data_IF_821261159582
#
_entry.id   IF_821261159582
#
_cell.length_a   1.000
_cell.length_b   1.000
_cell.length_c   1.000
_cell.angle_alpha   90.00
_cell.angle_beta   90.00
_cell.angle_gamma   90.00
#
_symmetry.space_group_name_H-M   'P 1'
#
loop_
_entity.id
_entity.type
_entity.pdbx_description
1 polymer ?
#
# COMPACT_ATOMS: atom_id res chain seq x y z
N UNK A 1 12.20 -58.31 -43.95
CA UNK A 1 12.44 -57.09 -43.62
C UNK A 1 11.33 -56.12 -43.76
N UNK A 2 10.54 -55.43 -44.81
CA UNK A 2 9.25 -54.06 -45.24
C UNK A 2 8.11 -54.41 -43.88
N UNK A 3 8.01 -55.79 -43.57
CA UNK A 3 6.69 -55.60 -42.85
C UNK A 3 7.16 -55.44 -41.36
N UNK A 4 8.23 -55.96 -41.32
CA UNK A 4 8.42 -55.46 -39.34
C UNK A 4 8.86 -53.45 -39.63
N UNK A 5 9.24 -53.37 -39.97
CA UNK A 5 9.71 -51.69 -40.00
C UNK A 5 7.87 -51.26 -40.24
N UNK A 6 7.27 -51.55 -40.92
CA UNK A 6 5.72 -51.44 -41.14
C UNK A 6 5.36 -51.62 -39.48
N UNK A 7 5.63 -52.62 -39.02
CA UNK A 7 4.49 -52.85 -37.49
C UNK A 7 5.23 -51.73 -37.00
N UNK A 8 6.62 -51.62 -36.99
CA UNK A 8 6.99 -50.87 -36.01
C UNK A 8 6.72 -49.28 -36.27
N UNK A 9 6.42 -48.91 -37.24
CA UNK A 9 6.16 -47.61 -37.47
C UNK A 9 4.55 -47.13 -36.91
N UNK A 10 3.73 -48.55 -37.01
CA UNK A 10 2.29 -48.36 -36.39
C UNK A 10 2.19 -48.32 -34.94
N UNK A 11 3.03 -49.41 -34.18
CA UNK A 11 3.47 -49.05 -32.95
C UNK A 11 3.72 -47.75 -32.45
N UNK A 12 4.77 -46.81 -32.67
CA UNK A 12 5.21 -45.77 -32.62
C UNK A 12 3.81 -44.80 -33.30
N UNK A 13 3.36 -44.73 -33.73
CA UNK A 13 2.02 -44.22 -33.98
C UNK A 13 1.29 -44.06 -32.77
N UNK A 14 0.92 -45.42 -32.66
CA UNK A 14 -0.08 -45.46 -31.21
C UNK A 14 -0.08 -45.13 -30.13
N UNK A 15 1.63 -45.06 -29.49
CA UNK A 15 2.27 -45.01 -28.74
C UNK A 15 1.99 -43.39 -28.47
N UNK A 16 2.40 -42.71 -29.46
CA UNK A 16 2.53 -41.39 -29.45
C UNK A 16 1.26 -40.55 -29.51
N UNK A 17 0.45 -41.40 -30.08
CA UNK A 17 -1.15 -40.35 -29.99
C UNK A 17 -2.00 -40.65 -28.76
N UNK A 18 -1.26 -42.04 -28.24
CA UNK A 18 -2.05 -42.29 -26.59
C UNK A 18 -1.51 -41.21 -25.71
N UNK A 19 -0.01 -40.72 -26.05
CA UNK A 19 0.68 -39.94 -24.73
C UNK A 19 -0.11 -38.17 -24.84
N UNK A 20 -0.12 -38.51 -26.20
CA UNK A 20 -0.76 -37.37 -26.26
C UNK A 20 -2.30 -36.78 -26.21
N UNK A 21 -3.13 -38.03 -25.75
CA UNK A 21 -4.55 -37.92 -25.29
C UNK A 21 -4.38 -38.27 -24.09
N UNK A 22 -3.65 -39.05 -23.08
CA UNK A 22 -3.46 -39.14 -22.34
C UNK A 22 -3.04 -37.57 -21.38
N UNK A 23 -2.21 -37.03 -22.30
CA UNK A 23 -2.09 -35.04 -21.65
C UNK A 23 -3.03 -34.29 -21.72
N UNK A 24 -3.66 -34.45 -22.58
CA UNK A 24 -5.07 -33.49 -23.15
C UNK A 24 -6.29 -34.17 -22.16
N UNK A 25 -6.44 -35.32 -21.60
CA UNK A 25 -7.29 -35.39 -20.47
C UNK A 25 -7.10 -35.23 -19.39
N UNK A 26 -5.26 -35.04 -19.17
CA UNK A 26 -4.79 -34.33 -17.63
C UNK A 26 -5.36 -33.07 -17.41
N UNK A 27 -5.00 -32.24 -18.67
CA UNK A 27 -5.22 -30.73 -18.94
C UNK A 27 -7.06 -30.93 -18.66
N UNK A 28 -7.88 -31.48 -19.28
CA UNK A 28 -8.93 -31.26 -19.32
C UNK A 28 -9.78 -31.69 -17.71
N UNK A 29 -8.91 -32.25 -17.42
CA UNK A 29 -9.57 -32.92 -15.78
C UNK A 29 -9.05 -31.92 -14.90
N UNK A 30 -7.98 -31.12 -14.96
CA UNK A 30 -7.45 -29.78 -14.64
C UNK A 30 -8.41 -29.02 -14.35
N UNK A 31 -8.91 -28.69 -15.51
CA UNK A 31 -9.93 -27.30 -16.22
C UNK A 31 -10.88 -27.32 -15.75
N UNK A 32 -11.42 -28.74 -15.62
CA UNK A 32 -12.69 -29.16 -14.59
C UNK A 32 -12.43 -28.55 -12.96
N UNK A 33 -11.74 -28.93 -12.91
CA UNK A 33 -11.12 -28.82 -11.45
C UNK A 33 -11.25 -27.28 -10.85
N UNK A 34 -10.42 -26.29 -11.92
CA UNK A 34 -10.93 -25.16 -11.43
C UNK A 34 -11.75 -24.65 -12.16
N UNK A 35 -12.61 -24.85 -13.17
CA UNK A 35 -14.06 -24.51 -12.88
C UNK A 35 -14.39 -24.81 -11.74
N UNK A 36 -14.67 -25.96 -11.10
CA UNK A 36 -15.69 -26.26 -9.73
C UNK A 36 -15.07 -25.08 -8.74
N UNK A 37 -13.16 -25.30 -8.70
CA UNK A 37 -13.16 -24.77 -7.48
C UNK A 37 -13.25 -22.59 -8.14
N UNK A 38 -13.31 -22.25 -9.00
CA UNK A 38 -14.12 -21.13 -9.46
C UNK A 38 -15.66 -20.67 -8.62
N UNK A 39 -16.26 -21.70 -9.37
CA UNK A 39 -17.78 -21.43 -8.94
C UNK A 39 -17.54 -21.29 -7.46
N UNK A 40 -17.07 -22.66 -6.39
CA UNK A 40 -17.28 -22.20 -5.03
C UNK A 40 -16.59 -20.69 -4.93
N UNK A 41 -15.92 -20.28 -5.44
CA UNK A 41 -14.84 -18.90 -4.72
C UNK A 41 -15.97 -17.82 -5.36
N UNK A 42 -16.70 -17.77 -6.19
CA UNK A 42 -17.45 -16.92 -6.74
C UNK A 42 -18.81 -16.56 -5.42
N UNK A 43 -19.03 -18.05 -5.40
CA UNK A 43 -20.28 -18.06 -4.29
C UNK A 43 -19.91 -17.84 -2.80
N UNK A 44 -18.92 -17.89 -2.86
CA UNK A 44 -18.03 -18.01 -1.40
C UNK A 44 -17.88 -16.22 -1.08
N UNK A 45 -17.66 -15.49 -2.44
CA UNK A 45 -17.31 -13.83 -2.54
C UNK A 45 -18.57 -13.33 -2.44
N UNK A 46 -19.89 -14.05 -2.76
CA UNK A 46 -21.44 -13.71 -3.34
C UNK A 46 -22.27 -13.57 -1.83
N UNK A 47 -21.37 -14.92 -1.18
CA UNK A 47 -22.32 -14.69 0.48
C UNK A 47 -21.69 -13.52 1.41
N UNK A 48 -20.29 -13.15 1.35
CA UNK A 48 -19.22 -11.99 2.33
C UNK A 48 -20.04 -11.06 1.48
N UNK A 49 -20.53 -10.53 -0.22
CA UNK A 49 -20.80 -9.71 -0.90
C UNK A 49 -22.61 -9.03 0.43
N UNK A 50 -23.62 -10.19 0.60
CA UNK A 50 -24.70 -10.24 0.61
C UNK A 50 -24.59 -9.64 2.05
N UNK A 51 -23.82 -10.42 3.04
CA UNK A 51 -23.66 -10.33 4.38
C UNK A 51 -23.02 -8.89 4.56
N UNK A 52 -21.96 -8.51 4.27
CA UNK A 52 -21.40 -7.40 3.89
C UNK A 52 -22.42 -6.11 3.47
N UNK A 53 -23.23 -6.06 2.46
CA UNK A 53 -24.73 -5.15 2.61
C UNK A 53 -25.35 -4.89 3.64
N UNK A 54 -25.46 -6.09 4.38
CA UNK A 54 -26.58 -5.73 5.11
C UNK A 54 -25.17 -5.57 6.40
N UNK A 55 -24.42 -5.77 6.76
CA UNK A 55 -23.56 -4.49 7.54
C UNK A 55 -23.89 -3.08 7.08
N UNK A 56 -23.49 -2.95 5.65
CA UNK A 56 -23.23 -1.46 5.32
C UNK A 56 -24.76 -0.85 5.49
N UNK A 57 -25.88 -1.77 5.21
CA UNK A 57 -27.51 -1.27 6.14
C UNK A 57 -27.20 -0.82 7.32
N UNK A 58 -26.22 -2.00 8.39
CA UNK A 58 -26.64 -1.46 9.79
C UNK A 58 -25.66 -0.01 9.98
N UNK A 59 -24.66 -0.11 9.21
CA UNK A 59 -24.01 0.92 9.27
C UNK A 59 -24.19 2.62 9.35
N UNK A 60 -25.08 2.66 7.80
CA UNK A 60 -25.92 3.69 7.81
C UNK A 60 -27.18 4.09 9.00
N UNK A 61 -27.57 2.79 8.77
CA UNK A 61 -28.45 3.15 10.51
C UNK A 61 -28.39 3.64 11.19
N UNK A 62 -26.76 2.98 11.98
CA UNK A 62 -26.47 3.59 12.96
C UNK A 62 -26.15 5.13 13.02
N UNK A 63 -25.89 5.71 11.45
CA UNK A 63 -24.98 7.01 11.27
C UNK A 63 -26.66 7.97 11.20
N UNK A 64 -27.52 7.48 10.51
CA UNK A 64 -28.94 8.21 10.88
C UNK A 64 -29.40 8.37 11.98
N UNK A 65 -29.07 7.46 13.22
CA UNK A 65 -28.92 7.92 14.27
C UNK A 65 -28.34 8.18 15.01
N UNK A 66 -27.18 8.68 14.93
CA UNK A 66 -26.56 9.70 15.53
C UNK A 66 -26.31 11.08 15.08
N UNK A 67 -26.84 11.45 14.08
CA UNK A 67 -26.98 12.34 13.21
C UNK A 67 -28.03 13.09 13.98
N UNK A 68 -29.01 12.07 14.59
CA UNK A 68 -30.28 12.77 15.44
C UNK A 68 -29.75 13.05 16.71
N UNK A 69 -28.59 12.51 17.42
CA UNK A 69 -28.73 12.75 18.73
C UNK A 69 -27.67 13.86 18.88
N UNK A 70 -28.01 14.79 20.05
CA UNK A 70 -27.39 15.38 21.05
C UNK A 70 -25.91 15.26 20.83
N UNK A 71 -25.41 14.90 20.62
CA UNK A 71 -24.13 14.44 20.45
C UNK A 71 -23.23 14.70 18.98
N UNK A 72 -24.23 14.33 18.42
CA UNK A 72 -23.49 14.98 16.68
C UNK A 72 -22.36 16.09 16.51
N UNK A 73 -21.58 15.87 16.91
CA UNK A 73 -20.70 16.98 16.09
C UNK A 73 -20.29 16.99 14.80
N UNK A 74 -20.23 17.94 13.73
CA UNK A 74 -20.29 17.65 12.15
C UNK A 74 -19.19 16.95 11.70
N UNK A 75 -18.03 17.13 12.50
CA UNK A 75 -16.41 16.28 12.41
C UNK A 75 -16.65 14.62 12.43
N UNK A 76 -17.70 14.39 13.50
CA UNK A 76 -18.01 12.99 13.52
C UNK A 76 -19.03 12.52 12.69
N UNK A 77 -19.97 12.98 12.05
CA UNK A 77 -20.73 13.25 11.47
C UNK A 77 -20.26 12.44 9.99
N UNK A 78 -19.27 13.77 9.36
CA UNK A 78 -18.35 13.75 8.07
C UNK A 78 -17.75 12.35 8.47
N UNK A 79 -16.66 12.07 9.47
CA UNK A 79 -16.05 11.09 9.90
C UNK A 79 -16.71 9.66 9.49
N UNK A 80 -17.98 9.08 10.10
CA UNK A 80 -19.03 7.88 10.09
C UNK A 80 -19.43 8.26 8.29
N UNK A 81 -19.68 9.24 7.75
CA UNK A 81 -20.10 9.11 6.41
C UNK A 81 -18.90 8.57 5.34
N UNK A 82 -18.08 9.14 5.58
CA UNK A 82 -16.81 8.47 4.96
C UNK A 82 -16.54 7.14 5.39
N UNK A 83 -16.74 6.94 6.91
CA UNK A 83 -16.73 5.00 7.06
C UNK A 83 -17.64 4.34 6.06
N UNK A 84 -18.88 4.84 5.84
CA UNK A 84 -20.34 4.26 5.23
C UNK A 84 -20.01 4.24 3.85
N UNK A 85 -19.43 5.11 3.46
CA UNK A 85 -18.78 5.49 1.81
C UNK A 85 -17.70 4.78 1.45
N UNK A 86 -16.40 4.19 2.29
CA UNK A 86 -15.34 3.67 2.25
C UNK A 86 -16.07 1.82 1.97
N UNK A 87 -16.72 1.88 3.02
CA UNK A 87 -17.61 0.69 3.02
C UNK A 87 -18.38 0.11 1.84
N UNK A 88 -19.28 1.29 1.13
CA UNK A 88 -19.99 1.28 -0.40
C UNK A 88 -19.04 0.75 -1.08
N UNK A 89 -17.72 1.39 -1.01
CA UNK A 89 -16.37 1.16 -2.30
C UNK A 89 -16.03 -0.11 -1.85
N UNK A 90 -15.65 -0.73 -1.21
CA UNK A 90 -15.06 -2.07 -0.83
C UNK A 90 -16.00 -2.53 -1.42
N UNK A 91 -17.33 -2.88 -0.87
CA UNK A 91 -18.69 -3.70 -1.51
C UNK A 91 -18.78 -3.53 -3.20
N UNK A 92 -19.03 -2.21 -3.77
CA UNK A 92 -18.50 -2.44 -5.08
C UNK A 92 -17.28 -2.80 -5.62
N UNK A 93 -15.92 -2.90 -4.88
CA UNK A 93 -14.72 -3.20 -5.80
C UNK A 93 -14.82 -4.93 -5.34
N UNK A 94 -15.45 -5.50 -4.40
CA UNK A 94 -15.90 -6.90 -3.86
C UNK A 94 -17.10 -7.51 -5.03
N UNK A 95 -17.71 -6.77 -5.55
CA UNK A 95 -18.82 -6.89 -6.37
C UNK A 95 -18.39 -6.75 -8.04
N UNK A 96 -17.48 -6.22 -8.26
CA UNK A 96 -16.22 -5.40 -9.56
C UNK A 96 -15.47 -7.11 -9.43
N UNK A 97 -14.82 -7.68 -8.31
CA UNK A 97 -14.24 -8.64 -8.56
C UNK A 97 -14.58 -9.52 -8.60
N UNK A 98 -15.84 -10.12 -8.23
CA UNK A 98 -17.48 -11.12 -8.85
C UNK A 98 -17.40 -10.99 -9.79
N UNK A 99 -17.80 -9.60 -10.77
CA UNK A 99 -18.20 -9.95 -12.07
C UNK A 99 -16.58 -10.15 -13.27
N UNK A 100 -15.48 -9.78 -12.70
CA UNK A 100 -14.52 -10.25 -13.15
C UNK A 100 -14.27 -11.87 -12.99
N UNK A 101 -14.34 -12.20 -11.89
CA UNK A 101 -14.50 -13.47 -11.45
C UNK A 101 -15.45 -14.39 -12.37
N UNK A 102 -16.50 -14.00 -12.41
CA UNK A 102 -18.02 -14.61 -13.74
C UNK A 102 -17.14 -14.56 -15.06
N UNK A 103 -16.76 -13.15 -15.62
CA UNK A 103 -16.13 -13.24 -17.12
C UNK A 103 -14.71 -13.87 -16.63
N UNK A 104 -14.20 -14.26 -15.95
CA UNK A 104 -12.63 -15.40 -16.06
C UNK A 104 -13.40 -16.80 -15.78
N UNK A 105 -14.47 -16.94 -15.44
CA UNK A 105 -14.91 -18.27 -15.15
C UNK A 105 -15.68 -19.00 -16.80
N UNK A 106 -16.08 -17.86 -17.13
CA UNK A 106 -16.90 -17.73 -18.70
C UNK A 106 -15.59 -18.02 -19.78
N UNK A 107 -14.60 -17.60 -19.46
CA UNK A 107 -13.51 -16.96 -19.94
C UNK A 107 -12.52 -18.55 -19.84
N UNK A 108 -12.71 -19.60 -18.49
CA UNK A 108 -12.12 -20.56 -18.32
C UNK A 108 -12.58 -21.68 -18.83
N UNK A 109 -14.54 -21.62 -19.41
CA UNK A 109 -15.25 -22.64 -19.72
C UNK A 109 -15.11 -22.25 -21.38
N UNK A 110 -14.80 -20.94 -22.03
CA UNK A 110 -14.18 -20.88 -23.07
C UNK A 110 -13.03 -21.46 -23.66
N UNK A 111 -12.18 -21.50 -22.57
CA UNK A 111 -10.70 -21.87 -22.54
C UNK A 111 -10.88 -23.24 -22.37
N UNK A 112 -11.83 -23.82 -21.78
CA UNK A 112 -12.12 -25.69 -22.36
C UNK A 112 -12.71 -25.63 -23.86
N UNK A 113 -13.10 -24.75 -24.49
CA UNK A 113 -13.54 -24.90 -25.73
C UNK A 113 -12.59 -23.95 -26.29
N UNK A 114 -11.63 -23.79 -26.24
CA UNK A 114 -10.43 -22.82 -26.94
C UNK A 114 -8.92 -22.73 -26.81
N UNK A 115 -8.46 -24.07 -25.35
CA UNK A 115 -7.33 -24.22 -25.58
C UNK A 115 -7.15 -25.76 -26.96
N UNK A 116 -7.92 -25.92 -27.41
CA UNK A 116 -8.26 -26.47 -28.70
C UNK A 116 -7.08 -25.24 -29.99
N UNK A 117 -6.61 -23.90 -29.45
CA UNK A 117 -5.72 -23.29 -30.60
C UNK A 117 -4.94 -22.29 -29.35
N UNK A 118 -3.73 -21.20 -30.12
CA UNK A 118 -2.52 -20.85 -29.50
C UNK A 118 -2.53 -19.18 -29.46
N UNK A 119 -0.85 -18.50 -29.41
CA UNK A 119 -0.26 -17.28 -28.83
C UNK A 119 0.03 -16.49 -29.52
N UNK A 120 1.13 -15.32 -28.65
CA UNK A 120 2.60 -14.72 -29.12
C UNK A 120 3.02 -13.54 -28.00
N UNK A 121 4.36 -12.75 -27.68
CA UNK A 121 4.70 -11.49 -27.42
C UNK A 121 5.92 -10.88 -28.11
N UNK A 122 6.81 -9.87 -27.38
CA UNK A 122 7.52 -8.72 -26.53
C UNK A 122 8.56 -7.77 -26.77
N UNK A 123 9.70 -6.99 -26.49
CA UNK A 123 9.92 -6.20 -25.38
C UNK A 123 10.89 -5.02 -25.57
N UNK A 124 11.91 -4.16 -25.30
CA UNK A 124 11.39 -2.58 -24.33
C UNK A 124 13.01 -2.03 -23.84
N UNK A 125 13.15 -0.64 -23.91
CA UNK A 125 14.56 -0.15 -23.83
C UNK A 125 14.78 0.62 -22.11
N UNK A 126 15.34 1.44 -21.75
CA UNK A 126 16.53 2.81 -22.32
C UNK A 126 18.19 2.90 -20.65
N UNK A 127 18.60 4.21 -20.20
CA UNK A 127 19.00 5.79 -20.47
C UNK A 127 20.17 5.93 -19.65
N UNK A 128 21.49 6.76 -19.35
CA UNK A 128 21.82 8.19 -19.74
C UNK A 128 21.94 8.83 -18.78
N UNK A 129 22.73 10.16 -18.62
CA UNK A 129 23.93 11.76 -18.81
C UNK A 129 24.62 11.70 -17.70
N UNK A 130 25.33 12.84 -16.86
CA UNK A 130 26.38 14.07 -17.88
C UNK A 130 27.41 14.36 -16.46
N UNK A 131 28.16 15.76 -17.10
CA UNK A 131 29.37 16.45 -16.23
C UNK A 131 29.68 17.71 -16.29
N UNK A 132 30.84 18.25 -15.52
CA UNK A 132 31.33 20.20 -15.25
C UNK A 132 32.11 19.60 -14.65
N UNK A 133 33.31 20.91 -13.60
CA UNK A 133 33.13 22.63 -14.19
C UNK A 133 34.45 23.26 -14.12
N UNK A 134 34.95 24.64 -12.55
CA UNK A 134 36.02 25.06 -12.99
C UNK A 134 36.19 26.17 -11.37
N UNK A 135 37.23 27.25 -10.59
CA UNK A 135 38.09 27.98 -11.08
C UNK A 135 39.03 28.47 -9.68
N UNK A 136 40.10 29.84 -9.60
CA UNK A 136 40.92 30.95 -10.07
C UNK A 136 41.82 31.51 -8.89
N UNK A 137 42.64 32.36 -8.16
CA UNK A 137 42.77 33.56 -8.59
C UNK A 137 44.80 33.99 -7.75
N UNK A 138 44.89 35.07 -7.55
CA UNK A 138 45.36 36.60 -6.72
C UNK A 138 46.42 37.07 -6.61
N UNK A 139 46.98 38.32 -6.08
CA UNK A 139 48.19 39.14 -5.93
C UNK A 139 47.92 40.17 -4.92
N UNK A 140 49.59 40.85 -3.93
CA UNK A 140 49.82 41.80 -3.75
C UNK A 140 51.18 42.37 -3.78
N UNK A 141 52.12 43.54 -2.58
CA UNK A 141 52.06 44.71 -1.77
C UNK A 141 53.25 45.62 -2.06
N UNK A 142 53.44 46.46 -0.83
CA UNK A 142 54.65 47.29 -0.55
C UNK A 142 55.89 47.37 0.58
N UNK A 143 56.41 48.67 0.97
CA UNK A 143 56.56 50.35 1.35
C UNK A 143 57.75 50.84 1.40
N UNK A 144 58.01 51.71 2.29
CA UNK A 144 58.89 53.24 2.61
C UNK A 144 59.91 53.14 3.84
N UNK A 145 60.69 54.67 3.94
CA UNK A 145 61.93 54.34 4.35
C UNK A 145 63.13 55.77 5.53
N UNK A 146 62.87 57.02 5.32
CA UNK A 146 63.99 57.70 5.88
C UNK A 146 63.93 58.67 7.54
N UNK A 147 65.07 58.43 8.30
CA UNK A 147 64.87 58.34 9.75
C UNK A 147 66.16 58.10 10.93
N UNK A 148 66.35 59.48 11.62
CA UNK A 148 66.20 59.38 13.38
C UNK A 148 65.94 59.96 14.83
N UNK A 149 66.46 61.09 15.10
CA UNK A 149 65.68 62.34 16.26
C UNK A 149 64.26 62.61 15.93
N UNK A 150 63.92 62.67 14.64
CA UNK A 150 62.68 62.57 13.81
C UNK A 150 62.14 61.10 14.18
N UNK A 151 62.74 60.10 13.73
CA UNK A 151 62.73 58.99 13.91
C UNK A 151 62.41 58.18 15.63
N UNK A 152 62.68 59.05 16.33
CA UNK A 152 62.07 58.79 18.05
C UNK A 152 60.97 59.29 17.94
N UNK A 153 60.78 60.76 17.88
CA UNK A 153 59.68 61.37 17.61
C UNK A 153 58.53 60.86 16.84
N UNK A 154 58.72 60.19 15.52
CA UNK A 154 57.94 59.47 14.78
C UNK A 154 57.63 58.01 15.12
N UNK A 155 58.95 57.30 16.11
CA UNK A 155 58.39 56.37 16.89
C UNK A 155 57.60 56.44 17.31
N UNK A 156 57.19 57.25 18.34
CA UNK A 156 56.87 56.99 19.13
C UNK A 156 55.06 58.24 19.02
N UNK A 157 54.76 58.57 17.63
CA UNK A 157 53.71 59.14 16.71
C UNK A 157 53.31 57.98 15.90
N UNK A 158 53.95 57.13 15.41
CA UNK A 158 54.05 55.81 14.78
C UNK A 158 53.35 54.87 16.10
N UNK A 159 54.26 55.13 17.39
CA UNK A 159 53.30 53.43 18.05
C UNK A 159 52.05 54.19 18.31
N UNK A 160 51.35 55.46 18.89
CA UNK A 160 49.90 55.93 18.98
C UNK A 160 49.40 55.67 18.11
N UNK A 161 49.80 56.14 16.73
CA UNK A 161 49.11 55.83 15.19
C UNK A 161 48.93 54.21 15.64
N UNK A 162 50.07 53.07 15.82
CA UNK A 162 49.79 51.70 15.56
C UNK A 162 48.96 51.34 16.55
N UNK A 163 48.94 51.79 17.83
CA UNK A 163 48.05 51.94 19.22
C UNK A 163 46.49 52.28 18.69
N UNK A 164 46.15 52.95 18.36
CA UNK A 164 44.79 53.82 17.85
C UNK A 164 44.63 53.20 16.63
N UNK A 165 45.10 52.52 15.57
CA UNK A 165 44.93 51.74 14.40
C UNK A 165 44.65 50.03 14.72
N UNK A 166 45.16 50.05 15.78
CA UNK A 166 45.15 48.17 16.65
C UNK A 166 43.66 48.43 17.28
N UNK A 167 43.75 49.56 17.74
CA UNK A 167 42.06 49.93 18.49
C UNK A 167 40.98 50.19 17.65
N UNK A 168 41.40 50.37 16.29
CA UNK A 168 40.14 50.34 15.26
C UNK A 168 39.95 49.33 14.70
N UNK A 169 41.15 48.44 14.68
CA UNK A 169 41.32 47.32 13.78
C UNK A 169 40.79 46.03 14.93
N UNK A 170 40.84 46.34 16.43
CA UNK A 170 40.08 45.04 16.91
C UNK A 170 38.36 45.56 17.30
N UNK A 171 38.26 46.98 17.94
CA UNK A 171 36.86 47.56 17.24
C UNK A 171 35.74 46.94 15.84
N UNK A 172 36.79 46.77 14.77
CA UNK A 172 35.89 46.18 13.68
C UNK A 172 36.06 45.17 13.99
N UNK A 173 37.18 44.42 14.07
CA UNK A 173 36.78 43.26 14.83
C UNK A 173 35.45 42.65 15.46
N UNK A 174 35.46 43.24 16.76
CA UNK A 174 34.49 43.03 17.58
C UNK A 174 32.87 43.17 17.29
N UNK A 175 32.74 44.54 16.21
CA UNK A 175 31.93 44.53 15.36
C UNK A 175 31.12 43.68 14.22
N UNK A 176 32.13 42.86 13.39
CA UNK A 176 31.54 41.83 13.12
C UNK A 176 31.80 40.74 13.41
N UNK A 177 31.92 39.96 14.68
CA UNK A 177 31.99 38.97 15.41
C UNK A 177 30.60 39.12 16.14
N UNK A 178 30.25 40.41 16.49
CA UNK A 178 28.90 40.64 17.22
C UNK A 178 27.50 40.94 15.37
N UNK A 179 28.14 41.39 14.64
CA UNK A 179 27.08 40.88 13.54
C UNK A 179 27.07 39.41 12.51
N UNK A 180 28.33 39.00 12.81
CA UNK A 180 28.29 37.20 12.70
C UNK A 180 27.12 36.44 13.87
N UNK A 181 27.58 36.85 15.25
CA UNK A 181 26.39 36.37 15.89
C UNK A 181 25.01 36.67 15.74
N UNK A 182 24.87 37.71 15.52
CA UNK A 182 23.83 38.26 15.18
C UNK A 182 22.81 37.39 13.79
N UNK A 183 23.70 37.12 12.44
CA UNK A 183 23.39 36.38 11.72
C UNK A 183 23.12 34.76 11.95
N UNK A 184 24.17 34.74 13.27
CA UNK A 184 23.87 33.05 13.61
C UNK A 184 22.85 32.99 13.93
N UNK A 185 22.45 34.28 15.16
CA UNK A 185 20.95 33.99 15.85
C UNK A 185 19.86 33.94 15.10
N UNK A 186 20.23 34.55 13.55
CA UNK A 186 18.80 34.87 12.85
C UNK A 186 18.29 33.62 12.27
N UNK A 187 19.69 32.81 11.83
CA UNK A 187 19.73 31.16 11.15
C UNK A 187 19.26 30.49 11.73
N UNK A 188 19.49 30.35 13.36
CA UNK A 188 19.12 28.97 14.62
C UNK A 188 17.43 29.70 14.77
N UNK A 189 16.94 30.79 14.39
CA UNK A 189 15.64 31.17 14.68
C UNK A 189 14.82 30.81 13.49
N UNK A 190 15.42 31.12 12.68
CA UNK A 190 14.88 30.33 11.34
C UNK A 190 14.61 29.04 11.25
N UNK A 191 15.46 28.24 11.90
CA UNK A 191 15.75 26.86 12.05
C UNK A 191 15.23 26.42 13.50
N UNK A 192 14.41 27.09 14.04
CA UNK A 192 13.56 26.30 15.06
C UNK A 192 12.27 26.60 14.72
N UNK A 193 11.91 27.55 14.09
CA UNK A 193 10.73 27.69 13.61
C UNK A 193 10.43 27.09 12.26
N UNK A 194 11.60 26.46 11.72
CA UNK A 194 11.22 25.64 10.21
C UNK A 194 10.67 23.87 11.07
N UNK A 195 11.57 23.42 11.94
CA UNK A 195 11.67 22.51 13.07
C UNK A 195 9.99 22.67 13.91
N UNK A 196 9.28 23.51 14.36
CA UNK A 196 8.47 23.73 14.88
C UNK A 196 6.79 23.15 13.61
N UNK A 197 7.49 23.92 12.17
CA UNK A 197 6.31 23.60 11.58
C UNK A 197 6.44 22.25 10.86
N UNK A 198 7.66 21.73 10.66
CA UNK A 198 8.14 20.06 10.66
C UNK A 198 7.12 19.39 11.69
N UNK A 199 7.38 19.43 12.54
CA UNK A 199 6.78 18.62 13.82
C UNK A 199 5.19 18.94 13.66
N UNK A 200 4.20 20.06 13.91
CA UNK A 200 3.39 20.36 13.59
C UNK A 200 2.48 19.41 11.85
N UNK A 201 3.19 19.26 11.02
CA UNK A 201 3.14 18.64 10.08
C UNK A 201 2.80 16.90 10.44
N UNK A 202 4.15 16.53 10.95
CA UNK A 202 4.44 15.12 11.42
C UNK A 202 3.45 14.64 12.47
N UNK A 203 2.86 15.65 13.30
CA UNK A 203 1.80 15.31 14.30
C UNK A 203 0.33 15.45 13.41
N UNK A 204 0.15 16.08 12.27
CA UNK A 204 -1.77 15.88 11.78
C UNK A 204 -1.14 14.78 10.81
N UNK A 205 -0.08 14.53 9.98
CA UNK A 205 0.07 12.66 9.16
C UNK A 205 -0.08 11.97 10.46
N UNK A 206 0.80 11.74 11.24
CA UNK A 206 0.43 11.13 12.36
C UNK A 206 -1.16 10.67 12.97
N UNK A 207 -1.48 11.44 13.18
CA UNK A 207 -2.92 11.46 13.61
C UNK A 207 -4.19 11.42 12.46
N UNK A 208 -3.77 11.79 11.39
CA UNK A 208 -4.66 11.19 9.47
C UNK A 208 -4.40 9.80 10.00
N UNK A 209 -3.49 9.03 9.93
CA UNK A 209 -2.34 7.90 9.48
C UNK A 209 -3.22 6.68 10.99
N UNK A 210 -3.37 7.35 12.25
CA UNK A 210 -4.20 6.91 13.07
C UNK A 210 -6.00 6.78 12.66
N UNK A 211 -6.67 7.79 12.24
CA UNK A 211 -7.67 8.30 12.23
C UNK A 211 -8.33 7.69 10.73
N UNK A 212 -7.12 6.84 9.69
CA UNK A 212 -7.71 5.85 8.53
C UNK A 212 -7.37 4.45 9.11
N UNK A 213 -6.82 4.33 9.80
CA UNK A 213 -6.26 2.60 10.78
C UNK A 213 -7.45 2.44 11.62
N UNK A 214 -8.02 3.24 12.16
CA UNK A 214 -9.11 2.93 13.04
C UNK A 214 -10.76 2.80 12.19
N UNK A 215 -10.57 4.25 10.83
CA UNK A 215 -11.68 3.84 10.08
C UNK A 215 -11.84 2.48 9.43
N UNK A 216 -10.81 2.00 8.83
CA UNK A 216 -10.34 0.41 8.53
C UNK A 216 -10.31 -0.32 8.92
N UNK A 217 -10.01 -0.79 10.16
CA UNK A 217 -10.47 -1.89 11.44
C UNK A 217 -11.93 -1.62 11.67
N UNK A 218 -12.44 -0.08 12.11
CA UNK A 218 -13.70 -0.62 11.96
C UNK A 218 -14.92 -1.35 10.82
N UNK A 219 -14.48 -0.73 9.71
CA UNK A 219 -14.96 -1.41 8.42
C UNK A 219 -15.08 -3.32 8.34
N UNK A 220 -13.79 -3.25 8.67
CA UNK A 220 -13.19 -4.99 8.54
C UNK A 220 -13.92 -5.75 9.49
N UNK A 221 -14.30 -4.70 10.98
CA UNK A 221 -14.99 -5.78 11.85
C UNK A 221 -16.60 -5.63 11.63
N UNK A 222 -17.31 -4.87 11.07
CA UNK A 222 -19.04 -5.00 11.11
C UNK A 222 -18.73 -6.27 9.43
N UNK A 223 -17.64 -6.18 9.01
CA UNK A 223 -17.64 -7.24 7.48
C UNK A 223 -17.62 -8.18 8.16
N UNK A 224 -17.25 -8.47 8.99
CA UNK A 224 -16.68 -10.43 9.58
C UNK A 224 -17.53 -10.48 10.64
N UNK A 225 -18.45 -9.59 11.65
CA UNK A 225 -19.35 -9.89 12.46
C UNK A 225 -20.67 -10.29 11.44
N UNK A 226 -20.70 -9.53 10.25
CA UNK A 226 -22.12 -9.92 9.82
C UNK A 226 -21.65 -11.29 8.44
N UNK A 227 -20.16 -11.26 8.38
CA UNK A 227 -19.89 -12.35 7.71
C UNK A 227 -19.77 -13.84 8.51
N UNK A 228 -19.52 -13.70 9.78
CA UNK A 228 -19.83 -14.75 11.09
C UNK A 228 -21.30 -15.12 11.42
N UNK A 229 -22.09 -14.13 10.95
CA UNK A 229 -23.82 -14.33 11.15
C UNK A 229 -24.40 -15.29 9.64
N UNK A 230 -23.66 -15.02 8.39
CA UNK A 230 -24.00 -15.35 7.16
C UNK A 230 -23.52 -17.12 7.40
N UNK A 231 -22.67 -17.49 7.57
CA UNK A 231 -22.38 -18.34 8.00
C UNK A 231 -22.47 -19.17 9.04
N UNK A 232 -23.07 -18.89 9.73
CA UNK A 232 -23.73 -19.48 10.81
C UNK A 232 -25.18 -19.90 9.80
N UNK A 233 -25.74 -19.18 9.43
CA UNK A 233 -27.43 -19.37 8.76
C UNK A 233 -26.78 -20.21 7.30
N UNK A 234 -25.50 -20.59 6.58
CA UNK A 234 -25.28 -21.54 5.96
C UNK A 234 -24.52 -22.79 6.47
N UNK A 235 -24.55 -23.05 7.82
CA UNK A 235 -24.01 -24.11 8.04
C UNK A 235 -25.65 -24.61 8.96
N UNK A 236 -26.08 -24.22 9.49
CA UNK A 236 -28.25 -24.46 9.60
C UNK A 236 -28.76 -25.13 8.13
N UNK A 237 -28.64 -24.57 6.92
CA UNK A 237 -29.03 -24.86 5.46
C UNK A 237 -28.00 -25.96 4.91
N UNK A 238 -26.88 -26.42 5.82
CA UNK A 238 -26.21 -27.44 5.51
C UNK A 238 -26.20 -28.58 6.83
N UNK A 239 -26.38 -28.67 7.79
CA UNK A 239 -27.37 -29.61 8.53
C UNK A 239 -28.36 -30.04 8.63
N UNK A 240 -29.32 -28.78 7.99
CA UNK A 240 -31.19 -28.91 7.33
C UNK A 240 -31.01 -30.11 5.98
N UNK A 241 -29.51 -30.21 4.94
CA UNK A 241 -29.71 -30.82 3.87
C UNK A 241 -28.96 -31.88 4.68
N UNK A 242 -28.06 -32.04 5.16
CA UNK A 242 -27.79 -33.46 5.76
C UNK A 242 -28.83 -34.37 6.22
N UNK A 243 -29.76 -34.11 7.20
CA UNK A 243 -30.99 -34.85 7.13
C UNK A 243 -32.42 -35.33 6.18
N UNK A 244 -32.15 -34.33 5.57
CA UNK A 244 -32.71 -34.55 3.83
C UNK A 244 -32.30 -35.66 2.82
N UNK A 245 -33.01 -36.84 2.84
CA UNK A 245 -33.00 -37.93 2.22
C UNK A 245 -33.16 -37.51 0.58
N UNK A 246 -33.68 -36.58 0.29
CA UNK A 246 -33.29 -36.27 -0.86
C UNK A 246 -32.07 -35.29 -1.69
N UNK A 247 -31.26 -34.52 -0.77
CA UNK A 247 -30.06 -33.87 -1.11
C UNK A 247 -28.87 -34.99 -1.67
N UNK A 248 -28.82 -34.91 -2.90
CA UNK A 248 -27.64 -35.68 -3.10
C UNK A 248 -26.22 -34.86 -2.63
N UNK A 249 -25.45 -36.04 -2.54
CA UNK A 249 -24.17 -36.18 -1.63
C UNK A 249 -23.06 -35.05 -2.48
N UNK A 250 -23.56 -35.04 -3.72
CA UNK A 250 -22.13 -33.88 -4.38
C UNK A 250 -22.98 -32.61 -4.20
N UNK A 251 -24.84 -32.25 -3.58
CA UNK A 251 -25.12 -30.97 -3.26
C UNK A 251 -23.93 -30.78 -1.97
N UNK A 252 -24.16 -31.30 -0.86
CA UNK A 252 -23.65 -31.65 0.51
C UNK A 252 -21.93 -31.24 0.46
N UNK A 253 -21.06 -32.06 -0.98
CA UNK A 253 -19.80 -31.51 -0.96
C UNK A 253 -19.71 -29.99 -1.45
N UNK A 254 -20.55 -29.55 -2.43
CA UNK A 254 -20.58 -28.72 -2.76
C UNK A 254 -20.99 -27.29 -1.79
N UNK A 255 -21.78 -27.25 -1.03
CA UNK A 255 -22.12 -26.61 -0.04
C UNK A 255 -20.75 -25.98 1.43
N UNK A 256 -20.26 -27.68 2.06
CA UNK A 256 -18.87 -27.74 2.46
C UNK A 256 -18.26 -27.11 1.59
N UNK A 257 -17.50 -27.38 0.79
CA UNK A 257 -16.88 -26.70 0.03
C UNK A 257 -16.73 -25.01 0.00
N UNK A 258 -18.11 -24.65 -0.19
CA UNK A 258 -18.37 -22.72 -0.14
C UNK A 258 -18.24 -22.69 1.34
N UNK A 259 -18.79 -23.58 2.47
CA UNK A 259 -18.63 -22.79 3.99
C UNK A 259 -17.34 -22.74 4.03
N UNK A 260 -16.23 -23.59 3.70
CA UNK A 260 -14.87 -23.86 4.18
C UNK A 260 -13.80 -22.67 3.71
N UNK A 261 -14.66 -22.16 2.42
CA UNK A 261 -13.78 -20.94 1.45
C UNK A 261 -14.68 -19.83 2.60
N UNK A 262 -15.60 -19.48 2.99
CA UNK A 262 -16.23 -18.64 3.68
C UNK A 262 -15.30 -18.22 4.87
N UNK A 263 -14.68 -19.41 5.53
CA UNK A 263 -13.82 -19.67 6.73
C UNK A 263 -12.56 -18.87 6.91
N UNK A 264 -11.65 -19.50 5.53
CA UNK A 264 -11.15 -19.14 4.93
C UNK A 264 -10.49 -17.48 4.52
N UNK A 265 -11.74 -16.97 4.25
CA UNK A 265 -11.84 -15.54 3.44
C UNK A 265 -12.39 -14.70 4.93
N UNK A 266 -12.92 -15.28 6.65
CA UNK A 266 -13.38 -14.58 7.31
C UNK A 266 -11.83 -14.60 8.24
N UNK A 267 -11.11 -15.52 8.45
CA UNK A 267 -9.79 -16.13 8.81
C UNK A 267 -8.98 -14.61 8.46
N UNK A 268 -8.72 -14.23 7.27
CA UNK A 268 -8.08 -13.45 6.60
C UNK A 268 -8.48 -11.98 6.72
N UNK A 269 -9.50 -11.66 6.94
CA UNK A 269 -10.30 -10.52 7.55
C UNK A 269 -9.53 -10.30 9.28
N UNK A 270 -9.82 -11.03 9.91
CA UNK A 270 -9.45 -11.23 11.36
C UNK A 270 -7.73 -11.06 11.15
N UNK A 271 -7.64 -11.43 10.47
CA UNK A 271 -5.90 -11.39 10.29
C UNK A 271 -5.24 -9.62 9.81
N UNK A 272 -6.42 -9.59 8.95
CA UNK A 272 -6.06 -7.68 8.97
C UNK A 272 -6.85 -7.02 9.70
N UNK A 273 -6.96 -7.09 10.56
CA UNK A 273 -7.88 -6.42 11.30
C UNK A 273 -6.61 -6.71 12.68
N UNK A 274 -6.03 -7.40 12.89
CA UNK A 274 -5.60 -7.59 14.10
C UNK A 274 -4.28 -7.30 13.83
N UNK A 275 -3.82 -7.13 12.45
CA UNK A 275 -2.65 -6.81 12.15
C UNK A 275 -2.62 -4.92 12.13
N UNK A 276 -3.60 -4.67 11.84
CA UNK A 276 -3.85 -3.07 11.96
C UNK A 276 -4.16 -2.73 13.19
N UNK A 277 -4.76 -3.74 13.79
CA UNK A 277 -4.49 -3.48 15.15
C UNK A 277 -2.83 -3.00 16.35
N UNK A 278 -2.10 -4.00 15.63
CA UNK A 278 -0.81 -4.23 15.96
C UNK A 278 -0.17 -2.58 15.69
N UNK A 279 -0.24 -2.35 14.44
CA UNK A 279 0.22 -1.29 13.21
C UNK A 279 0.11 -0.13 14.40
N UNK A 280 -1.54 -0.12 15.15
CA UNK A 280 -2.26 1.44 15.66
C UNK A 280 -1.44 1.75 16.94
N UNK A 281 -0.93 0.40 17.54
CA UNK A 281 -0.57 0.35 18.65
C UNK A 281 0.56 0.93 18.75
N UNK A 282 1.34 0.37 17.42
CA UNK A 282 3.18 0.85 17.32
C UNK A 282 3.34 2.41 17.00
N UNK A 283 2.41 3.13 16.38
CA UNK A 283 1.93 4.21 15.61
C UNK A 283 1.59 5.26 16.83
N UNK A 284 0.47 4.38 17.53
CA UNK A 284 0.50 5.45 18.92
C UNK A 284 0.94 5.78 20.04
N UNK A 285 1.88 4.71 20.43
CA UNK A 285 3.00 4.85 21.83
C UNK A 285 2.58 3.75 22.83
#
# INVERSE_FOLDING_TARGET
MKTLRFLATLTFFISFTCLQQVTAQNDIKTLKIQVKNKKNQISANEEILISGVDALKRVKGNLERFKKSKKATKQEVERKEKIATNMQQRLSKLNNQIDLHKKDLASLERKLARKLRKEESSKKEESSKKADNTEMVYEDNISAEQKEVLLQKQKLEEARKKLDDERKARELAYLKEQEALRLEEEKLKQLSNQIKVKEKNISKEKNTLISDLEDDISINEEILISGKEGLAKMKSKLDEAKKDASTSKESIERKEAIISKIENRLLKIQNEIDAKKQELATIKG
#
